data_IF_532139200259
#
_entry.id   IF_532139200259
#
_cell.length_a   1.000
_cell.length_b   1.000
_cell.length_c   1.000
_cell.angle_alpha   90.00
_cell.angle_beta   90.00
_cell.angle_gamma   90.00
#
_symmetry.space_group_name_H-M   'P 1'
#
loop_
_entity.id
_entity.type
_entity.pdbx_description
1 polymer ?
#
# COMPACT_ATOMS: atom_id res chain seq x y z
N UNK A 1 -1.03 5.15 -2.05
CA UNK A 1 -2.27 3.97 -1.51
C UNK A 1 -3.17 4.32 -1.39
N UNK A 2 -3.66 5.43 -1.06
CA UNK A 2 -4.81 6.19 -0.57
C UNK A 2 -5.24 5.87 -1.83
N UNK A 3 -4.57 6.16 -3.11
CA UNK A 3 -5.54 6.56 -4.51
C UNK A 3 -6.11 5.15 -4.92
N UNK A 4 -5.69 4.25 -4.65
CA UNK A 4 -6.04 2.97 -5.11
C UNK A 4 -7.89 3.09 -5.41
N UNK A 5 -8.40 2.79 -7.06
CA UNK A 5 -9.61 3.42 -7.52
C UNK A 5 -10.91 2.16 -6.49
N UNK A 6 -12.01 2.76 -6.44
CA UNK A 6 -12.85 2.07 -6.04
C UNK A 6 -12.83 1.66 -4.28
N UNK A 7 -13.44 0.52 -3.82
CA UNK A 7 -13.57 0.34 -2.71
C UNK A 7 -12.45 0.28 -1.78
N UNK A 8 -11.28 -0.69 -2.82
CA UNK A 8 -10.19 -0.59 -1.95
C UNK A 8 -9.37 0.51 -1.03
N UNK A 9 -9.31 1.51 -2.32
CA UNK A 9 -8.62 2.36 -1.96
C UNK A 9 -9.49 3.26 -0.66
N UNK A 10 -11.02 2.98 -0.86
CA UNK A 10 -11.89 4.34 0.60
C UNK A 10 -12.11 2.80 1.62
N UNK A 11 -11.37 1.56 1.71
CA UNK A 11 -10.96 0.80 2.99
C UNK A 11 -9.22 1.21 3.40
N UNK A 12 -8.51 1.67 2.85
CA UNK A 12 -7.03 2.21 2.66
C UNK A 12 -7.08 3.43 3.62
N UNK A 13 -7.78 4.19 2.69
CA UNK A 13 -8.40 5.47 3.74
C UNK A 13 -8.74 5.51 4.78
N UNK A 14 -9.91 4.61 5.48
CA UNK A 14 -10.41 4.69 6.17
C UNK A 14 -9.26 3.56 7.57
N UNK A 15 -9.00 2.87 7.23
CA UNK A 15 -7.84 2.44 8.10
C UNK A 15 -6.62 3.17 8.17
N UNK A 16 -6.23 3.69 7.49
CA UNK A 16 -5.30 5.02 7.80
C UNK A 16 -5.87 5.99 8.86
N UNK A 17 -6.81 6.66 8.73
CA UNK A 17 -7.52 7.17 9.76
C UNK A 17 -7.50 6.79 11.13
N UNK A 18 -8.16 5.34 11.50
CA UNK A 18 -8.42 4.41 12.39
C UNK A 18 -7.25 4.30 12.99
N UNK A 19 -6.02 4.18 12.52
CA UNK A 19 -4.68 4.16 13.08
C UNK A 19 -4.56 5.33 13.35
N UNK A 20 -4.44 6.34 12.73
CA UNK A 20 -3.93 8.11 13.35
C UNK A 20 -4.85 8.16 14.34
N UNK A 21 -6.18 7.72 14.55
CA UNK A 21 -7.21 8.50 15.50
C UNK A 21 -7.51 7.44 16.90
N UNK A 22 -6.90 6.43 16.84
CA UNK A 22 -7.70 5.69 17.26
C UNK A 22 -5.70 4.58 17.68
N UNK A 23 -4.41 5.06 16.95
CA UNK A 23 -3.64 4.11 17.34
C UNK A 23 -4.27 2.44 16.62
N UNK A 24 -3.88 1.55 16.78
CA UNK A 24 -3.69 -0.02 16.83
C UNK A 24 -4.75 -0.53 17.64
N UNK A 25 -5.57 -1.17 16.73
CA UNK A 25 -6.74 -1.78 17.44
C UNK A 25 -6.73 -3.44 16.66
N UNK A 26 -7.75 -4.22 17.48
CA UNK A 26 -8.16 -5.32 17.14
C UNK A 26 -8.91 -5.25 15.97
N UNK A 27 -9.33 -6.32 15.17
CA UNK A 27 -9.84 -6.75 13.96
C UNK A 27 -11.57 -6.75 14.39
N UNK A 28 -11.97 -7.31 15.51
CA UNK A 28 -13.29 -7.01 16.35
C UNK A 28 -14.14 -5.56 16.85
N UNK A 29 -12.92 -5.27 16.71
CA UNK A 29 -12.99 -3.15 17.31
C UNK A 29 -13.13 -2.52 15.86
N UNK A 30 -12.10 -2.98 14.97
CA UNK A 30 -12.70 -2.39 13.61
C UNK A 30 -13.56 -3.01 12.59
N UNK A 31 -13.93 -3.95 12.93
CA UNK A 31 -15.58 -4.70 12.01
C UNK A 31 -16.60 -3.67 12.94
N UNK A 32 -16.73 -3.28 14.01
CA UNK A 32 -17.79 -2.28 14.67
C UNK A 32 -17.86 -1.18 13.84
N UNK A 33 -16.69 -0.02 13.36
CA UNK A 33 -16.53 0.94 12.46
C UNK A 33 -16.69 0.67 10.60
N UNK A 34 -16.72 -0.70 10.51
CA UNK A 34 -17.01 -0.80 9.10
C UNK A 34 -18.73 -1.16 9.12
N UNK A 35 -19.61 -1.18 10.18
CA UNK A 35 -20.78 -1.50 9.67
C UNK A 35 -21.45 0.02 8.80
N UNK A 36 -22.00 -0.75 8.02
CA UNK A 36 -22.87 0.11 6.90
C UNK A 36 -21.64 1.51 6.25
N UNK A 37 -20.35 0.95 5.89
CA UNK A 37 -19.45 1.44 4.96
C UNK A 37 -19.94 0.77 3.53
N UNK A 38 -19.25 1.49 2.60
CA UNK A 38 -19.76 1.16 1.35
C UNK A 38 -18.49 0.12 0.81
N UNK A 39 -17.66 0.08 1.47
CA UNK A 39 -16.47 -1.66 1.56
C UNK A 39 -16.35 -2.37 2.48
N UNK A 40 -17.66 -2.53 3.55
CA UNK A 40 -17.73 -4.03 4.77
C UNK A 40 -17.81 -4.76 4.17
N UNK A 41 -18.62 -5.14 3.19
CA UNK A 41 -18.21 -6.65 2.39
C UNK A 41 -16.97 -7.31 1.67
N UNK A 42 -16.37 -6.05 1.37
CA UNK A 42 -14.61 -6.42 1.10
C UNK A 42 -14.10 -6.41 2.08
N UNK A 43 -13.93 -5.81 3.48
CA UNK A 43 -13.30 -5.96 4.33
C UNK A 43 -13.26 -7.01 4.74
N UNK A 44 -14.95 -7.72 5.20
CA UNK A 44 -15.33 -9.23 5.64
C UNK A 44 -14.31 -10.15 5.32
N UNK A 45 -14.16 -9.81 3.53
CA UNK A 45 -14.17 -10.86 2.83
C UNK A 45 -12.52 -11.23 2.89
N UNK A 46 -11.38 -9.94 2.73
CA UNK A 46 -10.28 -10.23 2.88
C UNK A 46 -9.63 -10.35 4.61
N UNK A 47 -10.29 -10.46 5.39
CA UNK A 47 -10.38 -11.00 6.21
C UNK A 47 -11.00 -11.99 6.92
N UNK A 48 -11.28 -12.97 5.96
CA UNK A 48 -12.00 -14.23 6.27
C UNK A 48 -11.03 -15.62 5.17
N UNK A 49 -10.31 -16.24 5.94
CA UNK A 49 -9.65 -17.67 5.52
C UNK A 49 -10.10 -18.39 4.55
N UNK A 50 -9.72 -18.81 3.82
CA UNK A 50 -9.83 -19.67 2.80
C UNK A 50 -11.51 -21.34 3.36
N UNK A 51 -11.08 -21.08 4.61
CA UNK A 51 -12.18 -22.22 5.61
C UNK A 51 -13.63 -21.64 5.84
N UNK A 52 -13.40 -20.28 5.57
CA UNK A 52 -14.96 -19.46 6.57
C UNK A 52 -14.17 -18.85 7.68
N UNK A 53 -12.98 -19.41 8.30
CA UNK A 53 -13.05 -18.62 9.45
C UNK A 53 -12.19 -17.20 9.56
N UNK A 54 -12.07 -16.47 10.86
CA UNK A 54 -11.15 -15.27 10.31
C UNK A 54 -9.79 -15.51 10.44
N UNK A 55 -9.07 -14.46 9.36
CA UNK A 55 -7.57 -14.45 9.49
C UNK A 55 -7.10 -14.33 11.02
N UNK A 56 -6.39 -15.56 11.14
CA UNK A 56 -6.03 -15.84 13.00
C UNK A 56 -4.28 -14.56 12.73
N UNK A 57 -4.39 -14.36 13.79
CA UNK A 57 -3.02 -13.49 14.48
C UNK A 57 -1.85 -14.09 13.53
N UNK A 58 -0.86 -13.57 12.43
CA UNK A 58 -0.08 -13.89 12.78
C UNK A 58 1.17 -13.63 13.89
N UNK A 59 1.92 -14.67 14.72
CA UNK A 59 2.76 -13.68 15.69
C UNK A 59 4.18 -14.30 15.62
N UNK A 60 5.23 -13.30 16.34
CA UNK A 60 6.45 -13.81 16.24
C UNK A 60 7.28 -13.35 14.72
N UNK A 61 7.92 -14.62 14.22
CA UNK A 61 8.32 -14.72 12.95
C UNK A 61 7.74 -14.65 11.76
N UNK A 62 6.55 -15.15 11.96
CA UNK A 62 5.34 -15.13 11.29
C UNK A 62 4.63 -14.01 10.51
N UNK A 63 4.72 -12.79 11.81
CA UNK A 63 4.12 -11.77 11.26
C UNK A 63 5.39 -11.10 10.47
N UNK A 64 6.28 -11.23 11.12
CA UNK A 64 7.41 -10.39 10.57
C UNK A 64 7.37 -10.67 9.11
N UNK A 65 7.99 -11.92 8.76
CA UNK A 65 8.03 -12.32 7.35
C UNK A 65 7.11 -11.73 6.92
N UNK A 66 5.52 -12.29 7.07
CA UNK A 66 4.13 -11.65 6.53
C UNK A 66 4.31 -10.43 6.18
N UNK A 67 4.49 -9.02 7.08
CA UNK A 67 4.88 -7.91 6.67
C UNK A 67 6.30 -7.64 6.15
N UNK A 68 7.19 -8.06 5.79
CA UNK A 68 8.38 -8.22 4.89
C UNK A 68 7.60 -8.62 3.37
N UNK A 69 7.27 -9.38 3.48
CA UNK A 69 5.93 -9.64 2.06
C UNK A 69 5.48 -8.69 1.99
N UNK A 70 4.51 -8.39 2.42
CA UNK A 70 3.55 -7.48 2.43
C UNK A 70 4.49 -5.84 2.07
N UNK A 71 4.73 -5.40 2.74
CA UNK A 71 6.45 -4.43 1.82
C UNK A 71 7.00 -4.74 0.55
N UNK A 72 7.24 -5.85 0.42
CA UNK A 72 7.74 -6.25 -0.88
C UNK A 72 6.79 -6.11 -1.92
N UNK A 73 5.66 -6.61 -1.75
CA UNK A 73 4.27 -6.59 -2.71
C UNK A 73 4.42 -4.86 -2.91
N UNK A 74 3.79 -3.84 -1.68
CA UNK A 74 4.12 -2.52 -1.82
C UNK A 74 4.91 -2.03 -2.15
N UNK A 75 6.12 -1.85 -2.31
CA UNK A 75 7.50 -1.14 -2.65
C UNK A 75 7.41 -1.84 -4.47
N UNK A 76 6.97 -2.82 -4.87
CA UNK A 76 6.74 -2.79 -6.48
C UNK A 76 5.61 -2.13 -6.56
N UNK A 77 4.25 -2.17 -6.39
CA UNK A 77 3.08 -1.48 -6.98
C UNK A 77 3.71 0.22 -6.90
N UNK A 78 4.56 0.62 -5.60
CA UNK A 78 4.85 2.02 -5.66
C UNK A 78 5.85 2.30 -7.07
N UNK A 79 6.68 1.51 -7.20
CA UNK A 79 7.59 1.38 -8.54
C UNK A 79 6.91 1.47 -9.53
N UNK A 80 5.67 0.93 -10.12
CA UNK A 80 5.16 0.98 -11.44
C UNK A 80 4.06 2.61 -11.27
N UNK A 81 3.49 2.58 -10.10
CA UNK A 81 3.07 3.95 -9.77
C UNK A 81 4.04 4.91 -10.26
N UNK A 82 5.34 4.60 -9.55
CA UNK A 82 5.98 6.12 -9.96
C UNK A 82 6.88 5.63 -11.67
N UNK A 83 6.80 5.10 -12.28
CA UNK A 83 6.57 4.51 -13.99
C UNK A 83 5.53 5.33 -14.57
N UNK A 84 4.33 5.56 -14.59
CA UNK A 84 3.27 6.13 -14.90
C UNK A 84 3.38 7.05 -14.41
N UNK A 85 3.98 7.80 -13.15
CA UNK A 85 3.86 9.49 -12.96
C UNK A 85 5.11 10.41 -14.16
N UNK A 86 6.42 9.13 -13.80
CA UNK A 86 7.51 9.74 -14.73
C UNK A 86 6.87 9.66 -16.29
N UNK A 87 6.42 8.79 -16.64
CA UNK A 87 5.85 8.59 -18.28
C UNK A 87 4.94 10.09 -19.11
N UNK A 88 4.09 10.85 -17.86
CA UNK A 88 3.06 11.53 -18.03
C UNK A 88 3.78 12.69 -17.54
N UNK A 89 4.57 12.83 -16.84
CA UNK A 89 5.97 13.95 -16.48
C UNK A 89 6.46 14.38 -18.20
N UNK A 90 6.77 13.62 -18.49
CA UNK A 90 7.57 13.72 -19.75
C UNK A 90 6.64 14.26 -20.76
N UNK A 91 5.89 13.66 -20.86
CA UNK A 91 4.33 13.60 -22.00
C UNK A 91 4.16 15.50 -21.78
N UNK A 92 4.07 15.84 -20.39
CA UNK A 92 4.26 17.13 -20.49
C UNK A 92 4.20 18.61 -20.43
N UNK A 93 6.07 18.08 -21.23
CA UNK A 93 7.03 18.98 -21.04
C UNK A 93 6.72 20.13 -21.89
N UNK A 94 6.05 19.77 -23.19
CA UNK A 94 5.69 20.92 -24.01
C UNK A 94 4.68 21.50 -23.23
N UNK A 95 3.62 21.64 -22.34
CA UNK A 95 2.72 22.65 -21.83
C UNK A 95 2.87 23.03 -20.37
N UNK A 96 4.09 22.24 -19.24
CA UNK A 96 3.66 22.70 -18.04
C UNK A 96 5.66 23.14 -17.60
N UNK A 97 6.06 23.93 -17.61
CA UNK A 97 7.50 24.21 -17.64
C UNK A 97 7.78 23.42 -15.93
N UNK A 98 7.07 22.86 -15.34
CA UNK A 98 7.77 22.39 -13.74
C UNK A 98 7.86 21.04 -13.96
N UNK A 99 7.59 20.32 -15.22
CA UNK A 99 7.07 18.88 -15.82
C UNK A 99 8.95 18.07 -16.04
N UNK A 100 9.66 19.14 -16.41
CA UNK A 100 11.41 18.06 -15.76
C UNK A 100 11.66 18.52 -14.64
N UNK A 101 11.29 19.43 -13.79
CA UNK A 101 11.23 19.21 -12.75
C UNK A 101 10.76 18.00 -11.48
N UNK A 102 9.23 17.94 -11.95
CA UNK A 102 8.38 16.75 -11.38
C UNK A 102 9.00 15.43 -11.99
N UNK A 103 9.84 15.32 -13.05
CA UNK A 103 10.73 14.29 -13.74
C UNK A 103 11.37 13.80 -12.52
N UNK A 104 12.06 14.48 -12.27
CA UNK A 104 13.78 14.59 -11.76
C UNK A 104 13.52 13.92 -10.30
N UNK A 105 12.41 14.91 -9.82
CA UNK A 105 12.02 14.00 -8.17
C UNK A 105 11.69 12.88 -8.08
N UNK A 106 10.92 12.49 -9.04
CA UNK A 106 10.08 11.08 -9.83
C UNK A 106 11.04 10.03 -9.85
N UNK A 107 12.36 10.27 -10.88
CA UNK A 107 13.28 9.88 -10.87
C UNK A 107 13.82 9.22 -9.46
N UNK A 108 14.45 10.27 -8.92
CA UNK A 108 15.28 10.36 -7.58
C UNK A 108 14.62 9.25 -6.73
N UNK A 109 13.27 9.09 -6.62
CA UNK A 109 12.21 8.77 -5.80
C UNK A 109 12.55 7.48 -6.22
N UNK A 110 11.86 6.86 -7.17
CA UNK A 110 12.52 5.61 -7.92
C UNK A 110 13.59 4.96 -7.54
N UNK A 111 14.81 5.50 -8.19
CA UNK A 111 15.99 4.97 -7.63
C UNK A 111 16.13 4.61 -6.00
N UNK A 112 16.13 5.24 -5.41
CA UNK A 112 16.50 5.13 -3.94
C UNK A 112 15.36 3.68 -3.66
N UNK A 113 13.95 3.83 -4.57
CA UNK A 113 13.05 2.89 -3.71
C UNK A 113 13.87 0.96 -4.55
N UNK A 114 14.13 1.54 -5.96
CA UNK A 114 14.68 0.42 -6.76
C UNK A 114 16.42 -0.04 -5.72
N UNK A 115 16.93 0.80 -5.17
CA UNK A 115 17.99 0.06 -4.75
C UNK A 115 17.30 -0.27 -2.74
N UNK A 116 16.03 0.05 -2.63
CA UNK A 116 15.73 -0.69 -1.29
C UNK A 116 15.01 -2.37 -2.12
N UNK A 117 14.47 -2.32 -2.79
CA UNK A 117 14.16 -3.71 -3.57
C UNK A 117 15.21 -4.61 -4.24
N UNK A 118 16.37 -4.30 -4.45
CA UNK A 118 17.55 -5.10 -4.47
C UNK A 118 17.62 -5.52 -3.40
N UNK A 119 17.33 -6.89 -3.27
CA UNK A 119 17.64 -7.56 -1.87
C UNK A 119 19.14 -7.45 -1.73
N UNK A 120 19.84 -7.47 -0.61
CA UNK A 120 21.27 -7.37 0.14
C UNK A 120 22.01 -9.02 -0.63
N UNK A 121 22.56 -8.76 -1.94
CA UNK A 121 23.24 -9.91 -2.45
C UNK A 121 24.22 -10.00 -1.70
N UNK A 122 23.95 -11.31 -0.67
CA UNK A 122 25.12 -10.92 0.65
C UNK A 122 24.89 -12.31 1.91
N UNK A 123 25.15 -13.32 1.94
CA UNK A 123 25.12 -14.28 2.67
C UNK A 123 24.05 -15.01 3.35
N UNK A 124 24.16 -16.13 2.93
CA UNK A 124 24.90 -17.33 2.87
C UNK A 124 25.04 -18.37 2.25
#
# INVERSE_FOLDING_TARGET
LCGLPGEHGQLFAWLDSQLHEHGVQSWAALREGLRGQPFEALAERVMTGPDGAPIEDAEGEEAADAARELRNVLDFMLDDLLKAQQSEAIASVGTDPQALERYRTLEARRLELRHRLKPATGGM
#
